data_IF_226406582013
#
_entry.id   IF_226406582013
#
_cell.length_a   1.000
_cell.length_b   1.000
_cell.length_c   1.000
_cell.angle_alpha   90.00
_cell.angle_beta   90.00
_cell.angle_gamma   90.00
#
_symmetry.space_group_name_H-M   'P 1'
#
loop_
_entity.id
_entity.type
_entity.pdbx_description
1 polymer ?
#
# COMPACT_ATOMS: atom_id res chain seq x y z
N UNK A 1 -26.25 -11.99 -45.93
CA UNK A 1 -26.25 -10.90 -45.15
C UNK A 1 -25.83 -11.43 -43.98
N UNK A 2 -24.42 -11.55 -44.01
CA UNK A 2 -23.52 -10.17 -43.53
C UNK A 2 -23.79 -10.14 -42.09
N UNK A 3 -22.83 -9.92 -40.93
CA UNK A 3 -21.24 -9.99 -41.22
C UNK A 3 -20.86 -10.32 -40.20
N UNK A 4 -19.61 -10.89 -40.39
CA UNK A 4 -18.35 -11.18 -39.53
C UNK A 4 -17.88 -10.09 -39.03
N UNK A 5 -17.53 -9.93 -37.82
CA UNK A 5 -16.84 -8.65 -37.50
C UNK A 5 -15.42 -9.21 -36.76
N UNK A 6 -14.65 -9.39 -37.47
CA UNK A 6 -12.91 -9.51 -37.56
C UNK A 6 -12.53 -8.45 -36.45
N UNK A 7 -11.21 -8.78 -35.52
CA UNK A 7 -11.22 -7.90 -34.82
C UNK A 7 -10.15 -6.75 -35.85
N UNK A 8 -9.67 -5.85 -35.39
CA UNK A 8 -8.93 -4.40 -36.24
C UNK A 8 -7.76 -5.32 -35.74
N UNK A 9 -6.22 -4.55 -36.96
CA UNK A 9 -5.45 -4.61 -36.42
C UNK A 9 -4.91 -3.69 -35.08
N UNK A 10 -3.77 -3.60 -34.90
CA UNK A 10 -3.30 -3.42 -33.55
C UNK A 10 -3.25 -1.76 -33.55
N UNK A 11 -3.54 -1.12 -32.91
CA UNK A 11 -2.79 0.81 -33.26
C UNK A 11 -1.66 0.98 -33.20
N UNK A 12 -1.01 1.37 -34.14
CA UNK A 12 0.48 1.62 -33.85
C UNK A 12 0.71 2.43 -32.67
N UNK A 13 2.09 2.07 -32.05
CA UNK A 13 2.32 2.72 -31.28
C UNK A 13 2.86 4.41 -31.63
N UNK A 14 2.65 5.23 -31.42
CA UNK A 14 2.94 6.85 -31.02
C UNK A 14 4.33 6.78 -31.35
N UNK A 15 5.01 7.11 -31.83
CA UNK A 15 6.40 7.57 -31.88
C UNK A 15 6.70 8.36 -30.36
N UNK A 16 7.67 7.34 -29.71
CA UNK A 16 7.59 7.59 -28.16
C UNK A 16 8.93 9.11 -28.14
N UNK A 17 9.21 9.12 -29.25
CA UNK A 17 10.06 10.30 -29.85
C UNK A 17 10.16 11.80 -29.81
N UNK A 18 8.70 12.00 -29.57
CA UNK A 18 7.93 13.32 -29.77
C UNK A 18 8.32 14.03 -28.02
N UNK A 19 8.01 13.06 -26.93
CA UNK A 19 7.86 13.32 -25.71
C UNK A 19 9.18 12.65 -25.14
N UNK A 20 10.24 12.21 -25.67
CA UNK A 20 11.27 11.61 -25.34
C UNK A 20 12.11 12.95 -25.08
N UNK A 21 12.91 12.98 -23.97
CA UNK A 21 13.56 14.19 -23.69
C UNK A 21 14.99 14.36 -24.66
N UNK A 22 15.38 12.72 -25.00
CA UNK A 22 16.62 12.42 -25.41
C UNK A 22 16.06 13.01 -26.74
N UNK A 23 15.22 13.52 -27.79
CA UNK A 23 14.94 13.70 -28.89
C UNK A 23 15.21 15.22 -28.90
N UNK A 24 15.59 15.36 -29.88
CA UNK A 24 16.07 17.05 -30.32
C UNK A 24 14.30 18.33 -30.42
N UNK A 25 13.47 17.43 -30.47
CA UNK A 25 12.33 18.20 -30.74
C UNK A 25 11.68 18.08 -28.94
N UNK A 26 12.38 17.00 -28.47
CA UNK A 26 11.45 16.97 -27.28
C UNK A 26 12.48 17.86 -25.98
N UNK A 27 13.56 17.78 -26.38
CA UNK A 27 14.03 19.11 -25.39
C UNK A 27 13.59 20.35 -25.89
N UNK A 28 13.43 20.94 -26.89
CA UNK A 28 12.85 22.07 -26.97
C UNK A 28 11.99 22.33 -26.27
N UNK A 29 10.80 21.55 -26.42
CA UNK A 29 9.51 21.36 -25.80
C UNK A 29 9.85 21.29 -24.32
N UNK A 30 10.84 20.48 -23.55
CA UNK A 30 10.88 20.12 -22.73
C UNK A 30 11.08 21.70 -21.61
N UNK A 31 12.23 22.16 -22.44
CA UNK A 31 12.75 23.46 -22.02
C UNK A 31 11.89 24.78 -21.89
N UNK A 32 10.92 24.72 -22.84
CA UNK A 32 9.80 25.46 -23.15
C UNK A 32 9.06 25.23 -21.67
N UNK A 33 9.12 24.13 -21.38
CA UNK A 33 8.06 23.71 -20.10
C UNK A 33 8.56 24.09 -18.76
N UNK A 34 9.81 24.08 -18.95
CA UNK A 34 10.48 24.60 -17.74
C UNK A 34 10.82 25.65 -17.45
N UNK A 35 10.80 26.46 -18.19
CA UNK A 35 10.56 28.43 -18.79
C UNK A 35 8.89 29.24 -18.04
N UNK A 36 8.01 28.24 -18.32
CA UNK A 36 6.57 28.29 -17.32
C UNK A 36 6.97 27.88 -16.41
N UNK A 37 7.59 26.61 -15.71
CA UNK A 37 7.72 26.25 -14.45
C UNK A 37 8.50 27.45 -13.62
N UNK A 38 9.55 27.77 -13.84
CA UNK A 38 10.44 29.01 -13.19
C UNK A 38 9.65 30.49 -13.57
N UNK A 39 8.18 30.61 -14.41
CA UNK A 39 7.63 31.82 -14.14
C UNK A 39 8.02 32.47 -15.43
N UNK A 40 9.50 32.14 -15.88
CA UNK A 40 9.92 33.14 -17.12
C UNK A 40 8.87 33.06 -18.29
N UNK A 41 7.69 32.32 -18.32
CA UNK A 41 6.75 32.32 -19.61
C UNK A 41 5.44 31.82 -19.53
N UNK A 42 4.68 32.36 -20.31
CA UNK A 42 3.02 32.52 -19.52
C UNK A 42 2.53 31.10 -20.40
N UNK A 43 1.79 30.48 -20.03
CA UNK A 43 1.04 29.05 -20.31
C UNK A 43 0.14 29.27 -21.93
N UNK A 44 -0.06 30.47 -22.42
CA UNK A 44 -0.34 30.63 -23.79
C UNK A 44 0.52 30.94 -24.24
N UNK A 45 1.52 31.37 -24.34
CA UNK A 45 2.67 31.86 -25.27
C UNK A 45 3.71 30.65 -25.48
N UNK A 46 3.50 29.58 -23.90
CA UNK A 46 4.30 28.19 -24.18
C UNK A 46 3.78 27.15 -24.89
N UNK A 47 2.70 27.62 -25.48
CA UNK A 47 1.51 26.66 -26.14
C UNK A 47 1.96 26.89 -27.53
N UNK A 48 2.03 28.31 -27.70
CA UNK A 48 2.12 28.51 -29.33
C UNK A 48 3.76 28.13 -29.53
N UNK A 49 5.01 28.15 -28.85
CA UNK A 49 5.96 28.03 -29.03
C UNK A 49 6.13 26.00 -29.49
N UNK A 50 5.60 26.01 -28.48
CA UNK A 50 5.43 24.16 -28.67
C UNK A 50 4.79 23.79 -29.99
N UNK A 51 3.82 24.36 -30.14
CA UNK A 51 3.27 24.18 -31.50
C UNK A 51 4.37 24.67 -32.76
N UNK A 52 5.07 25.53 -32.65
CA UNK A 52 6.14 25.90 -33.94
C UNK A 52 7.27 25.04 -33.68
N UNK A 53 7.54 24.65 -32.62
CA UNK A 53 8.81 23.50 -32.25
C UNK A 53 8.35 21.94 -32.85
N UNK A 54 7.40 21.56 -33.08
CA UNK A 54 6.62 20.29 -33.76
C UNK A 54 6.45 20.41 -34.78
N UNK A 55 7.97 19.36 -35.66
CA UNK A 55 7.84 18.68 -37.12
C UNK A 55 6.55 19.38 -38.26
N UNK A 56 7.03 19.83 -38.91
CA UNK A 56 5.83 20.65 -40.26
C UNK A 56 4.94 19.01 -40.24
N UNK A 57 6.02 18.07 -40.67
CA UNK A 57 5.84 16.76 -41.63
C UNK A 57 4.72 15.86 -40.56
N UNK A 58 4.47 16.25 -39.49
CA UNK A 58 3.95 15.36 -38.49
C UNK A 58 2.11 15.64 -38.88
N UNK A 59 1.42 14.14 -38.71
CA UNK A 59 0.19 14.33 -39.16
C UNK A 59 -0.72 14.97 -37.89
N UNK A 60 -2.19 15.29 -38.45
CA UNK A 60 -2.91 16.46 -37.33
C UNK A 60 -2.88 15.44 -36.17
N UNK A 61 -3.01 14.28 -36.21
CA UNK A 61 -3.77 13.47 -35.48
C UNK A 61 -2.26 13.21 -34.21
N UNK A 62 -1.34 13.31 -34.97
CA UNK A 62 -0.11 12.96 -34.29
C UNK A 62 0.56 14.63 -33.46
N UNK A 63 -0.05 15.19 -34.07
CA UNK A 63 0.60 16.92 -33.49
C UNK A 63 -0.07 17.06 -32.47
N UNK A 64 -1.85 17.05 -32.65
CA UNK A 64 -2.69 17.17 -31.54
C UNK A 64 -2.32 16.57 -30.07
N UNK A 65 -2.26 14.79 -30.41
CA UNK A 65 -1.83 14.05 -29.10
C UNK A 65 -0.71 14.91 -29.03
N UNK A 66 0.46 14.78 -29.11
CA UNK A 66 1.53 15.81 -28.42
C UNK A 66 1.16 16.97 -27.97
N UNK A 67 0.66 18.07 -28.85
CA UNK A 67 0.08 18.95 -28.17
C UNK A 67 -0.62 18.96 -26.87
N UNK A 68 -1.82 18.46 -26.98
CA UNK A 68 -2.34 17.71 -25.48
C UNK A 68 -1.69 17.50 -24.23
N UNK A 69 -0.45 16.38 -24.96
CA UNK A 69 0.38 16.26 -23.83
C UNK A 69 0.96 16.98 -23.72
N UNK A 70 1.57 17.96 -23.81
CA UNK A 70 2.11 19.14 -23.25
C UNK A 70 1.72 20.07 -22.76
N UNK A 71 0.40 20.33 -23.18
CA UNK A 71 -1.17 21.05 -22.45
C UNK A 71 -1.52 21.01 -21.02
N UNK A 72 -1.45 19.35 -21.11
CA UNK A 72 -1.89 18.79 -19.56
C UNK A 72 -0.58 18.81 -18.65
N UNK A 73 0.56 19.09 -18.85
CA UNK A 73 1.93 19.60 -18.60
C UNK A 73 2.12 20.64 -18.33
N UNK A 74 1.54 21.85 -18.74
CA UNK A 74 1.33 23.20 -18.51
C UNK A 74 0.03 23.42 -17.53
N UNK A 75 -0.71 22.63 -17.93
CA UNK A 75 -2.03 22.75 -16.69
C UNK A 75 -1.95 23.03 -15.65
N UNK A 76 -1.40 21.33 -15.40
CA UNK A 76 -0.96 21.27 -14.01
C UNK A 76 -0.22 22.02 -13.17
N UNK A 77 0.93 22.46 -13.93
CA UNK A 77 1.42 23.82 -13.46
C UNK A 77 0.87 24.87 -13.14
N UNK A 78 0.11 25.01 -14.00
CA UNK A 78 -1.16 26.43 -13.53
C UNK A 78 -1.91 26.64 -12.46
N UNK A 79 -2.65 25.16 -12.26
CA UNK A 79 -3.60 25.15 -11.45
C UNK A 79 -2.50 24.71 -9.72
N UNK A 80 -1.52 24.19 -9.99
CA UNK A 80 -0.40 24.72 -8.83
C UNK A 80 -0.47 26.03 -8.06
N UNK A 81 0.20 26.47 -8.96
CA UNK A 81 0.30 28.08 -8.62
C UNK A 81 -0.54 28.78 -8.13
N UNK A 82 -1.66 28.29 -8.92
CA UNK A 82 -3.14 28.86 -8.09
C UNK A 82 -3.09 28.89 -7.00
N UNK A 83 -3.40 27.48 -7.09
CA UNK A 83 -3.81 26.98 -5.49
C UNK A 83 -2.85 27.33 -4.33
N UNK A 84 -2.18 27.35 -4.47
CA UNK A 84 -0.63 27.79 -4.13
C UNK A 84 -0.67 29.78 -3.38
N UNK A 85 -1.14 30.36 -4.50
CA UNK A 85 -1.15 31.94 -4.41
C UNK A 85 -2.43 31.68 -3.87
N UNK A 86 -3.85 31.05 -4.02
CA UNK A 86 -4.90 31.24 -3.02
C UNK A 86 -4.72 30.87 -1.64
N UNK A 87 -3.57 30.38 -1.04
CA UNK A 87 -3.54 29.88 0.53
C UNK A 87 -2.07 31.12 1.25
N UNK A 88 -1.92 32.07 0.38
CA UNK A 88 -0.81 32.98 1.02
C UNK A 88 -1.37 34.63 1.46
N UNK A 89 -2.88 34.50 0.82
CA UNK A 89 -3.97 35.88 1.44
C UNK A 89 -5.13 34.91 2.31
N UNK A 90 -5.29 34.61 3.40
CA UNK A 90 -6.30 34.56 4.37
C UNK A 90 -6.83 36.33 4.94
N UNK A 91 -7.41 37.24 4.45
CA UNK A 91 -8.50 37.83 5.49
C UNK A 91 -7.55 38.92 6.01
N UNK A 92 -7.50 40.18 5.71
CA UNK A 92 -7.28 41.40 6.31
C UNK A 92 -8.79 41.22 7.35
N UNK A 93 -8.79 41.59 8.58
CA UNK A 93 -9.90 41.51 9.27
C UNK A 93 -9.37 41.94 10.76
N UNK A 94 -9.62 43.38 11.21
CA UNK A 94 -9.26 44.39 12.27
C UNK A 94 -8.79 44.18 13.12
N UNK A 95 -7.82 44.77 14.03
CA UNK A 95 -7.19 44.93 14.87
C UNK A 95 -6.56 46.21 15.45
N UNK A 96 -7.63 47.06 15.80
CA UNK A 96 -7.01 48.28 16.47
C UNK A 96 -6.53 48.53 17.49
N UNK A 97 -5.23 48.83 16.94
CA UNK A 97 -3.90 50.18 17.81
C UNK A 97 -4.32 50.00 18.98
N UNK A 98 -2.79 49.81 19.14
CA UNK A 98 -2.00 50.59 19.84
C UNK A 98 -0.49 50.66 20.10
N UNK A 99 0.25 52.22 19.71
CA UNK A 99 1.50 52.80 20.23
C UNK A 99 2.26 52.00 20.74
N UNK A 100 3.91 52.50 20.66
CA UNK A 100 4.27 53.98 19.54
C UNK A 100 5.85 52.92 20.21
N UNK A 101 6.79 53.63 19.19
CA UNK A 101 8.78 53.90 19.18
C UNK A 101 8.77 52.80 18.57
N UNK A 102 10.27 53.63 17.60
CA UNK A 102 11.16 53.33 16.45
C UNK A 102 11.52 54.93 16.73
N UNK A 103 13.24 55.03 16.76
CA UNK A 103 14.24 54.00 16.06
C UNK A 103 15.45 53.55 16.33
N UNK A 104 16.90 53.19 16.17
CA UNK A 104 17.42 52.87 15.06
C UNK A 104 18.58 51.87 15.34
N UNK A 105 19.40 51.60 14.23
CA UNK A 105 19.75 50.36 14.07
C UNK A 105 21.21 49.66 14.07
N UNK A 106 20.97 48.35 14.21
CA UNK A 106 22.19 47.72 14.34
C UNK A 106 22.62 46.75 13.29
N UNK A 107 23.72 46.74 12.83
CA UNK A 107 23.63 46.00 11.25
C UNK A 107 23.99 44.72 11.62
N UNK A 108 23.62 44.15 10.44
CA UNK A 108 24.54 43.06 9.48
C UNK A 108 24.56 41.69 10.40
N UNK A 109 23.90 40.94 10.54
CA UNK A 109 24.44 39.44 10.74
C UNK A 109 23.61 38.37 9.43
N UNK A 110 24.00 38.51 8.05
CA UNK A 110 23.20 37.97 7.30
C UNK A 110 22.76 36.37 7.75
N UNK A 111 21.46 36.08 7.57
CA UNK A 111 21.29 34.59 7.74
C UNK A 111 21.66 33.56 6.67
N UNK A 112 22.38 32.88 6.76
CA UNK A 112 22.97 31.87 6.51
C UNK A 112 22.22 31.36 5.85
N UNK A 113 21.68 30.60 4.22
CA UNK A 113 20.58 30.46 3.41
C UNK A 113 20.57 28.99 3.75
N UNK A 114 18.98 29.25 4.74
CA UNK A 114 18.37 27.81 4.80
C UNK A 114 17.97 26.92 3.67
N UNK A 115 18.65 26.09 3.47
CA UNK A 115 18.23 24.76 2.21
C UNK A 115 16.77 24.80 2.44
N UNK A 116 16.24 25.36 2.07
CA UNK A 116 15.12 25.17 1.43
C UNK A 116 14.91 23.50 1.20
N UNK A 117 14.34 23.15 2.03
CA UNK A 117 13.63 21.61 2.74
C UNK A 117 12.61 21.59 1.92
N UNK A 118 12.42 21.45 0.35
CA UNK A 118 11.69 21.12 0.00
C UNK A 118 10.15 20.20 0.72
N UNK A 119 8.61 20.86 0.76
CA UNK A 119 7.92 20.15 1.30
C UNK A 119 7.76 18.75 1.44
N UNK A 120 7.82 18.16 2.71
CA UNK A 120 7.63 16.50 2.84
C UNK A 120 6.94 16.01 1.39
N UNK A 121 5.73 16.74 0.93
CA UNK A 121 5.21 15.94 -0.21
C UNK A 121 5.98 16.10 -1.85
N UNK A 122 6.90 17.21 -1.69
CA UNK A 122 7.65 17.22 -2.97
C UNK A 122 9.12 16.22 -2.81
N UNK A 123 9.41 15.97 -2.31
CA UNK A 123 10.17 14.59 -1.32
C UNK A 123 9.42 13.82 -1.54
N UNK A 124 8.46 13.10 -1.20
CA UNK A 124 7.39 12.01 -1.58
C UNK A 124 7.30 11.85 -3.17
N UNK A 125 7.16 12.83 -3.81
CA UNK A 125 6.55 12.75 -5.18
C UNK A 125 7.98 12.33 -6.00
N UNK A 126 9.26 12.94 -5.75
CA UNK A 126 10.07 12.76 -6.32
C UNK A 126 10.89 11.47 -5.41
N UNK A 127 10.11 10.50 -5.22
CA UNK A 127 11.14 9.61 -4.00
C UNK A 127 11.06 8.27 -5.44
N UNK A 128 12.43 7.76 -5.29
CA UNK A 128 12.63 6.58 -6.47
C UNK A 128 11.74 5.76 -6.19
N UNK A 129 11.16 5.05 -5.85
CA UNK A 129 10.05 4.44 -5.58
C UNK A 129 9.17 4.94 -5.48
N UNK A 130 8.54 6.07 -5.71
CA UNK A 130 7.46 6.15 -6.16
C UNK A 130 7.31 6.62 -8.05
N UNK A 131 8.18 6.79 -8.19
CA UNK A 131 9.43 6.87 -10.28
C UNK A 131 8.72 5.48 -10.28
N UNK A 132 9.40 4.96 -9.69
CA UNK A 132 9.58 2.79 -9.65
C UNK A 132 8.12 2.70 -10.25
N UNK A 133 6.87 3.23 -9.36
CA UNK A 133 5.70 2.83 -9.23
C UNK A 133 5.13 3.04 -10.18
N UNK A 134 5.01 4.49 -10.52
CA UNK A 134 4.26 4.96 -11.81
C UNK A 134 5.16 4.46 -13.51
N UNK A 135 6.48 4.13 -13.08
CA UNK A 135 7.46 3.40 -14.84
C UNK A 135 6.51 1.89 -14.52
N UNK A 136 6.54 1.57 -13.63
CA UNK A 136 6.06 -0.31 -13.44
C UNK A 136 4.88 0.00 -14.71
N UNK A 137 3.67 0.61 -14.34
CA UNK A 137 2.04 0.94 -15.34
C UNK A 137 1.31 0.13 -14.56
N UNK A 138 1.91 -0.70 -13.12
CA UNK A 138 0.85 -1.72 -12.53
C UNK A 138 -0.18 -1.09 -11.71
N UNK A 139 -1.43 -0.93 -11.84
CA UNK A 139 -2.27 -0.54 -11.71
C UNK A 139 -3.03 -1.25 -11.15
N UNK A 140 -2.80 -1.13 -9.56
CA UNK A 140 -3.78 -1.51 -8.64
C UNK A 140 -5.28 -1.14 -8.84
N UNK A 141 -6.07 -3.17 -8.65
CA UNK A 141 -7.46 -3.22 -8.75
C UNK A 141 -8.27 -2.14 -7.57
N UNK A 142 -9.41 -2.05 -7.95
CA UNK A 142 -10.42 -1.20 -6.98
C UNK A 142 -10.51 -1.48 -5.58
N UNK A 143 -10.19 -3.29 -5.30
CA UNK A 143 -10.08 -4.12 -3.94
C UNK A 143 -9.00 -3.35 -3.23
N UNK A 144 -7.76 -3.45 -3.70
CA UNK A 144 -6.85 -3.19 -3.48
C UNK A 144 -6.10 -1.69 -2.99
N UNK A 145 -6.38 -0.54 -3.89
CA UNK A 145 -6.83 0.51 -3.76
C UNK A 145 -7.38 1.28 -2.44
N UNK A 146 -8.65 -0.15 -2.39
CA UNK A 146 -9.73 0.83 -1.07
C UNK A 146 -8.87 -0.25 -0.03
N UNK A 147 -8.46 -1.20 0.13
CA UNK A 147 -7.85 -1.55 1.17
C UNK A 147 -6.54 -0.94 1.49
N UNK A 148 -5.91 -0.46 0.38
CA UNK A 148 -4.42 0.89 0.58
C UNK A 148 -4.86 2.29 1.41
N UNK A 149 -5.72 2.43 1.07
CA UNK A 149 -6.68 4.01 1.73
C UNK A 149 -6.89 3.70 3.44
N UNK A 150 -7.35 2.13 3.51
CA UNK A 150 -8.02 2.14 4.67
C UNK A 150 -6.42 1.87 5.28
N UNK A 151 -5.46 0.93 4.95
CA UNK A 151 -4.34 0.65 5.70
C UNK A 151 -3.70 2.38 5.59
N UNK A 152 -3.75 3.09 5.17
CA UNK A 152 -2.94 4.52 4.98
C UNK A 152 -3.62 5.23 6.16
N UNK A 153 -4.81 5.06 6.34
CA UNK A 153 -5.52 5.64 7.43
C UNK A 153 -5.24 5.15 8.89
N UNK A 154 -5.23 4.05 8.74
CA UNK A 154 -4.20 3.15 10.21
C UNK A 154 -2.74 3.49 10.75
N UNK A 155 -2.30 3.43 9.69
CA UNK A 155 -0.47 3.79 10.19
C UNK A 155 -0.50 5.30 10.67
N UNK A 156 -1.49 6.01 9.93
CA UNK A 156 -1.19 7.67 10.14
C UNK A 156 -1.90 7.69 11.64
N UNK A 157 -3.22 7.44 11.75
CA UNK A 157 -4.20 7.63 12.97
C UNK A 157 -4.73 6.31 13.11
N UNK A 158 -4.02 5.37 14.09
CA UNK A 158 -4.59 4.35 14.77
C UNK A 158 -5.47 4.39 15.50
N UNK A 159 -5.74 4.97 16.58
CA UNK A 159 -6.26 5.69 17.41
C UNK A 159 -7.50 6.26 17.26
N UNK A 160 -7.51 6.91 15.90
CA UNK A 160 -9.13 7.15 15.25
C UNK A 160 -9.80 5.97 14.47
N UNK A 161 -9.22 5.00 13.81
CA UNK A 161 -9.36 4.22 13.11
C UNK A 161 -10.33 3.10 13.92
N UNK A 162 -8.94 2.71 14.97
CA UNK A 162 -9.80 1.88 16.13
C UNK A 162 -10.50 2.45 16.66
N UNK A 163 -11.41 3.74 17.11
CA UNK A 163 -12.06 4.09 17.51
C UNK A 163 -13.98 4.28 16.53
N UNK A 164 -13.34 4.58 15.50
CA UNK A 164 -14.55 4.25 14.08
C UNK A 164 -14.84 2.83 13.99
N UNK A 165 -14.14 1.81 14.46
CA UNK A 165 -14.65 0.31 14.64
C UNK A 165 -15.46 -0.02 15.35
N UNK A 166 -15.77 0.86 16.67
CA UNK A 166 -16.52 0.71 17.85
C UNK A 166 -18.09 1.20 17.64
N UNK A 167 -18.56 -0.26 17.07
CA UNK A 167 -20.29 -0.23 16.28
C UNK A 167 -21.08 -1.64 17.03
N UNK A 168 -22.01 -1.79 16.57
CA UNK A 168 -22.76 -2.81 16.93
C UNK A 168 -22.34 -3.57 15.72
N UNK A 169 -22.32 -5.02 16.58
CA UNK A 169 -21.45 -6.10 15.57
C UNK A 169 -20.00 -5.93 14.91
N UNK A 170 -19.04 -5.38 15.98
CA UNK A 170 -17.67 -5.43 16.15
C UNK A 170 -17.80 -6.77 16.46
N UNK A 171 -17.04 -8.15 15.54
CA UNK A 171 -16.60 -9.24 15.91
C UNK A 171 -15.53 -9.51 17.18
N UNK A 172 -15.59 -10.03 18.34
CA UNK A 172 -14.65 -10.16 18.90
C UNK A 172 -13.29 -10.97 18.39
N UNK A 173 -12.35 -10.38 18.82
CA UNK A 173 -10.66 -10.49 18.01
C UNK A 173 -9.64 -9.70 18.64
N UNK A 174 -8.50 -10.71 18.74
CA UNK A 174 -7.55 -9.75 19.73
C UNK A 174 -7.32 -8.16 19.56
N UNK A 175 -6.97 -7.18 19.93
CA UNK A 175 -6.50 -6.36 20.07
C UNK A 175 -5.59 -5.83 19.46
N UNK A 176 -4.24 -6.32 19.64
CA UNK A 176 -2.89 -6.60 18.60
C UNK A 176 -3.41 -6.77 17.51
N UNK A 177 -4.20 -7.48 16.95
CA UNK A 177 -4.62 -8.18 15.96
C UNK A 177 -4.88 -7.16 15.35
N UNK A 178 -5.84 -6.52 15.66
CA UNK A 178 -7.17 -5.48 14.99
C UNK A 178 -5.81 -4.26 14.54
N UNK A 179 -4.61 -4.26 15.66
CA UNK A 179 -3.61 -2.99 15.36
C UNK A 179 -2.53 -3.80 14.10
N UNK A 180 -2.17 -5.23 14.12
CA UNK A 180 -1.89 -5.62 12.78
C UNK A 180 -2.03 -5.55 11.68
N UNK A 181 -3.53 -5.68 11.09
CA UNK A 181 -4.50 -5.31 10.76
C UNK A 181 -4.40 -4.48 9.90
N UNK A 182 -4.90 -3.21 10.76
CA UNK A 182 -5.25 -1.97 10.48
C UNK A 182 -3.79 -1.05 9.94
N UNK A 183 -2.46 -1.80 10.51
CA UNK A 183 -1.43 -1.62 9.84
C UNK A 183 -0.90 -2.46 8.75
N UNK A 184 -1.92 -2.82 8.05
CA UNK A 184 -1.68 -3.74 7.14
C UNK A 184 0.15 -4.88 7.29
N UNK A 185 -0.62 -5.14 8.23
CA UNK A 185 0.88 -6.62 9.23
C UNK A 185 -0.47 -7.85 8.81
N UNK A 186 0.71 -8.94 8.65
CA UNK A 186 0.05 -10.20 8.61
C UNK A 186 -0.83 -10.32 10.51
N UNK A 187 -2.04 -10.79 10.51
CA UNK A 187 -2.31 -10.83 11.03
C UNK A 187 -1.81 -12.63 11.40
N UNK A 188 -1.32 -12.84 12.99
CA UNK A 188 -0.96 -13.55 13.49
C UNK A 188 -1.73 -15.09 14.19
N UNK A 189 -1.75 -16.02 13.49
CA UNK A 189 -3.29 -17.20 13.85
C UNK A 189 -2.97 -18.01 15.40
N UNK A 190 -1.86 -18.28 15.52
CA UNK A 190 -1.69 -18.56 17.06
C UNK A 190 -2.00 -17.68 17.73
N UNK A 191 -1.90 -16.38 17.93
CA UNK A 191 -2.58 -15.37 18.98
C UNK A 191 -4.03 -15.19 18.71
N UNK A 192 -4.40 -15.26 17.79
CA UNK A 192 -6.03 -15.09 17.71
C UNK A 192 -6.48 -17.01 18.12
N UNK A 193 -5.97 -17.87 17.98
CA UNK A 193 -6.20 -18.78 18.38
C UNK A 193 -6.28 -18.99 19.79
N UNK A 194 -4.87 -18.47 20.31
CA UNK A 194 -4.93 -18.18 21.71
C UNK A 194 -5.76 -17.61 22.48
N UNK A 195 -6.40 -16.68 22.16
CA UNK A 195 -7.23 -15.95 22.25
C UNK A 195 -8.87 -16.66 22.44
N UNK A 196 -8.85 -16.84 21.69
CA UNK A 196 -10.15 -17.68 21.76
C UNK A 196 -10.59 -18.44 23.23
N UNK A 197 -9.53 -19.02 23.33
CA UNK A 197 -9.62 -20.13 24.86
C UNK A 197 -8.73 -19.26 26.27
N UNK A 198 -8.24 -18.10 25.60
CA UNK A 198 -7.19 -16.99 27.00
C UNK A 198 -8.65 -16.66 28.07
N UNK A 199 -10.04 -16.84 27.73
CA UNK A 199 -10.94 -16.49 28.26
C UNK A 199 -11.29 -17.45 29.54
N UNK A 200 -10.91 -18.36 29.95
CA UNK A 200 -11.05 -18.98 31.04
C UNK A 200 -10.27 -19.34 32.02
N UNK A 201 -9.20 -18.27 32.19
CA UNK A 201 -8.99 -17.88 33.50
C UNK A 201 -7.21 -17.81 33.11
N UNK A 202 -6.91 -16.80 32.91
CA UNK A 202 -5.72 -16.08 34.08
C UNK A 202 -5.63 -14.21 33.34
N UNK A 203 -6.41 -13.65 34.61
CA UNK A 203 -6.12 -12.67 35.05
C UNK A 203 -4.89 -12.82 35.62
N UNK A 204 -3.93 -12.39 35.08
CA UNK A 204 -2.42 -12.49 35.71
C UNK A 204 -2.68 -10.83 37.40
N UNK A 205 -3.63 -11.28 38.17
CA UNK A 205 -3.31 -10.47 39.11
C UNK A 205 -2.26 -10.20 40.04
N UNK A 206 -1.25 -9.18 39.49
CA UNK A 206 -0.36 -8.65 40.56
C UNK A 206 -0.50 -8.43 41.43
N UNK A 207 -1.04 -9.01 42.42
CA UNK A 207 -0.89 -7.90 43.66
C UNK A 207 0.25 -7.62 44.27
N UNK A 208 0.56 -6.02 44.20
CA UNK A 208 1.73 -5.78 44.99
C UNK A 208 0.94 -5.13 46.03
N UNK A 209 1.73 -5.67 47.23
CA UNK A 209 1.58 -5.05 48.57
C UNK A 209 0.59 -3.81 48.74
N UNK A 210 -0.67 -4.07 49.82
CA UNK A 210 -1.64 -2.89 50.14
C UNK A 210 -1.44 -1.65 49.93
N UNK A 211 -2.69 -1.34 49.14
CA UNK A 211 -3.61 0.14 48.73
C UNK A 211 -3.75 0.44 47.70
N UNK A 212 -3.03 0.25 46.48
CA UNK A 212 -3.48 0.41 45.31
C UNK A 212 -3.57 -0.29 44.09
N UNK A 213 -4.51 -0.87 43.83
CA UNK A 213 -4.85 -1.87 42.87
C UNK A 213 -4.84 -1.32 40.88
N UNK A 214 -3.59 -1.43 40.63
CA UNK A 214 -3.34 -1.49 39.55
C UNK A 214 -3.85 -2.26 38.40
N UNK A 215 -4.71 -2.39 38.09
CA UNK A 215 -5.45 -3.21 36.87
C UNK A 215 -4.47 -2.78 35.80
N UNK A 216 -3.53 -3.59 35.29
CA UNK A 216 -3.05 -3.52 34.27
C UNK A 216 -3.07 -4.19 32.96
N UNK A 217 -4.27 -3.48 32.26
CA UNK A 217 -5.31 -3.82 31.06
C UNK A 217 -4.28 -4.51 30.24
N UNK A 218 -3.76 -5.65 30.06
CA UNK A 218 -3.50 -6.93 29.86
C UNK A 218 -2.47 -6.22 28.60
N UNK A 219 -1.55 -5.63 28.30
CA UNK A 219 -0.41 -5.76 26.81
C UNK A 219 -0.30 -7.11 26.65
N UNK A 220 -0.32 -7.26 25.50
CA UNK A 220 0.39 -8.21 24.15
C UNK A 220 0.04 -10.14 25.29
N UNK A 221 -0.95 -10.76 25.01
CA UNK A 221 -1.05 -11.90 24.97
C UNK A 221 -0.34 -12.36 23.99
N UNK A 222 0.99 -12.94 24.76
CA UNK A 222 2.00 -13.60 23.61
C UNK A 222 1.22 -15.03 23.69
N UNK A 223 1.35 -15.85 21.92
CA UNK A 223 0.17 -16.69 21.53
C UNK A 223 1.04 -18.04 22.63
N UNK A 224 -0.23 -18.30 23.45
CA UNK A 224 0.34 -19.86 24.01
C UNK A 224 0.05 -20.93 23.60
N UNK A 225 -0.94 -20.82 22.29
CA UNK A 225 -1.06 -21.97 21.57
C UNK A 225 -1.21 -21.84 20.29
N UNK A 226 -0.31 -22.85 19.80
CA UNK A 226 0.11 -22.98 18.34
C UNK A 226 -0.74 -23.30 17.35
N UNK A 227 -1.61 -22.96 16.44
CA UNK A 227 -1.94 -23.51 15.10
C UNK A 227 -1.17 -24.43 14.95
N UNK A 228 -1.58 -26.15 15.09
CA UNK A 228 -1.42 -27.33 14.23
C UNK A 228 -2.11 -28.48 13.60
N UNK A 229 -3.38 -27.86 13.39
CA UNK A 229 -4.42 -28.75 12.62
C UNK A 229 -5.68 -27.76 11.90
N UNK A 230 -5.79 -28.67 11.05
CA UNK A 230 -7.34 -28.07 10.17
C UNK A 230 -8.25 -27.36 11.14
N UNK A 231 -8.50 -27.87 12.26
CA UNK A 231 -9.85 -27.66 12.72
C UNK A 231 -9.18 -26.33 13.90
N UNK A 232 -8.30 -26.31 14.18
CA UNK A 232 -7.43 -25.04 14.91
C UNK A 232 -7.15 -23.97 13.78
N UNK A 233 -7.11 -24.41 12.90
CA UNK A 233 -6.92 -23.46 11.96
C UNK A 233 -8.42 -22.75 11.52
N UNK A 234 -8.93 -23.27 11.38
CA UNK A 234 -10.74 -22.99 11.13
C UNK A 234 -11.30 -22.39 12.20
N UNK A 235 -10.84 -22.68 12.89
CA UNK A 235 -11.31 -22.09 14.62
C UNK A 235 -10.55 -20.43 14.22
N UNK A 236 -9.00 -20.38 14.00
CA UNK A 236 -8.69 -18.93 14.07
C UNK A 236 -8.82 -18.00 12.87
N UNK A 237 -9.28 -18.85 11.46
CA UNK A 237 -9.83 -18.14 10.25
C UNK A 237 -10.78 -17.79 10.19
N UNK A 238 -12.23 -18.06 10.69
CA UNK A 238 -13.38 -17.48 10.97
C UNK A 238 -13.17 -16.02 11.77
N UNK A 239 -12.79 -16.13 13.11
CA UNK A 239 -12.55 -14.52 13.62
C UNK A 239 -11.69 -13.64 12.76
N UNK A 240 -10.71 -14.32 12.21
CA UNK A 240 -9.70 -13.20 11.15
C UNK A 240 -10.91 -12.94 10.55
N UNK A 241 -11.35 -13.96 9.55
CA UNK A 241 -12.42 -13.27 8.27
C UNK A 241 -13.50 -12.64 8.70
N UNK A 242 -14.11 -12.58 9.81
CA UNK A 242 -15.23 -11.46 10.32
C UNK A 242 -14.52 -10.68 11.07
N UNK A 243 -13.29 -9.97 11.21
CA UNK A 243 -12.41 -9.09 11.43
C UNK A 243 -12.27 -8.09 10.34
N UNK A 244 -12.05 -8.46 9.15
CA UNK A 244 -11.57 -8.35 7.95
C UNK A 244 -12.88 -7.98 7.35
N UNK A 245 -13.50 -8.64 7.02
CA UNK A 245 -14.96 -8.51 6.64
C UNK A 245 -15.51 -6.89 7.14
N UNK A 246 -15.35 -7.31 8.37
CA UNK A 246 -15.70 -5.54 9.28
C UNK A 246 -15.19 -4.56 8.64
N UNK A 247 -13.83 -4.08 8.66
CA UNK A 247 -13.00 -3.36 8.74
C UNK A 247 -12.79 -3.16 7.17
N UNK A 248 -13.11 -4.46 6.40
CA UNK A 248 -12.62 -4.07 4.65
C UNK A 248 -13.72 -5.08 4.10
N UNK A 249 -14.72 -4.22 3.89
CA UNK A 249 -15.83 -5.31 3.41
C UNK A 249 -15.56 -5.49 2.36
N UNK A 250 -15.43 -4.75 1.30
CA UNK A 250 -14.79 -5.15 0.49
C UNK A 250 -14.18 -6.56 -0.31
N UNK A 251 -13.78 -7.09 0.46
CA UNK A 251 -12.46 -7.88 0.50
C UNK A 251 -13.09 -9.47 0.60
N UNK A 252 -14.87 -9.36 1.44
CA UNK A 252 -15.63 -10.33 1.33
C UNK A 252 -15.43 -11.55 0.42
N UNK A 253 -14.99 -11.53 -0.70
CA UNK A 253 -15.48 -12.21 -1.81
C UNK A 253 -13.54 -12.92 -2.16
N UNK A 254 -13.14 -12.06 -1.69
CA UNK A 254 -11.56 -12.65 -1.58
C UNK A 254 -11.28 -13.82 -0.81
N UNK A 255 -11.66 -13.31 0.41
CA UNK A 255 -11.36 -13.97 1.71
C UNK A 255 -12.13 -15.37 1.58
N UNK A 256 -13.74 -15.50 1.34
CA UNK A 256 -14.44 -16.52 1.11
C UNK A 256 -13.45 -17.52 -0.15
N UNK A 257 -13.66 -17.26 -0.91
CA UNK A 257 -12.33 -17.40 -2.23
C UNK A 257 -11.15 -17.97 -2.01
N UNK A 258 -10.51 -17.73 -1.24
CA UNK A 258 -9.29 -18.44 -0.60
C UNK A 258 -9.72 -19.19 1.24
N UNK A 259 -10.20 -18.80 1.36
CA UNK A 259 -10.47 -19.97 2.59
C UNK A 259 -10.95 -21.36 2.04
N UNK A 260 -11.79 -21.15 1.33
CA UNK A 260 -12.64 -22.14 0.43
C UNK A 260 -11.56 -23.04 -0.34
N UNK A 261 -10.17 -22.28 -0.78
CA UNK A 261 -8.94 -22.98 -1.37
C UNK A 261 -8.05 -23.71 -0.34
N UNK A 262 -7.95 -22.83 0.65
CA UNK A 262 -7.33 -23.32 1.63
C UNK A 262 -7.78 -24.24 2.23
N UNK A 263 -9.12 -24.40 2.38
CA UNK A 263 -9.25 -26.17 3.52
C UNK A 263 -9.55 -26.88 1.91
N UNK A 264 -9.78 -26.89 0.36
CA UNK A 264 -9.26 -27.71 -0.21
C UNK A 264 -8.37 -28.21 0.01
N UNK A 265 -7.11 -27.88 0.13
CA UNK A 265 -5.68 -27.94 0.35
C UNK A 265 -5.60 -29.20 1.64
N UNK A 266 -6.60 -28.68 2.56
CA UNK A 266 -6.37 -29.28 3.79
C UNK A 266 -6.72 -31.32 3.35
N UNK A 267 -8.33 -30.73 2.69
CA UNK A 267 -8.89 -32.01 2.19
C UNK A 267 -8.16 -32.86 1.46
N UNK A 268 -7.19 -32.48 0.19
CA UNK A 268 -6.38 -33.09 -0.77
C UNK A 268 -5.34 -33.70 0.09
N UNK A 269 -4.54 -33.22 0.81
CA UNK A 269 -3.47 -33.67 1.04
C UNK A 269 -3.48 -34.96 2.70
N UNK A 270 -4.81 -34.75 3.23
CA UNK A 270 -4.99 -35.40 4.41
C UNK A 270 -4.74 -35.13 5.44
N UNK A 271 -4.73 -36.16 6.78
CA UNK A 271 -4.82 -35.76 8.15
C UNK A 271 -3.61 -35.63 8.67
N UNK A 272 -2.62 -36.39 7.80
CA UNK A 272 -1.39 -36.38 8.16
C UNK A 272 -0.87 -35.10 9.26
N UNK A 273 0.06 -35.11 10.63
CA UNK A 273 0.66 -33.87 10.94
C UNK A 273 1.39 -33.66 10.20
N UNK A 274 2.31 -33.83 9.18
CA UNK A 274 3.17 -33.52 8.60
C UNK A 274 1.90 -32.47 7.15
N UNK A 275 1.24 -33.04 6.90
CA UNK A 275 0.27 -32.58 5.67
C UNK A 275 -0.01 -31.17 6.15
N UNK A 276 -0.92 -31.49 6.90
CA UNK A 276 -1.58 -30.52 8.15
C UNK A 276 -0.73 -29.06 8.17
N UNK A 277 0.44 -29.56 8.83
CA UNK A 277 1.40 -28.56 8.99
C UNK A 277 2.00 -27.88 7.33
N UNK A 278 2.18 -28.55 6.65
CA UNK A 278 2.63 -27.51 5.46
C UNK A 278 1.35 -26.76 4.67
N UNK A 279 0.19 -27.22 4.92
CA UNK A 279 -0.99 -26.32 4.33
C UNK A 279 -0.99 -24.72 5.71
N UNK A 280 -0.75 -25.05 6.68
CA UNK A 280 -0.98 -23.84 7.69
C UNK A 280 0.38 -23.51 7.72
N UNK A 281 1.49 -23.86 7.42
CA UNK A 281 2.61 -23.00 6.72
C UNK A 281 2.22 -21.77 5.71
N UNK A 282 2.33 -22.87 4.74
CA UNK A 282 1.93 -22.52 3.53
C UNK A 282 0.51 -21.25 3.41
N UNK A 283 -0.98 -21.22 4.00
CA UNK A 283 -1.37 -20.60 4.13
C UNK A 283 -0.68 -18.73 5.05
N UNK A 284 0.55 -19.42 5.91
CA UNK A 284 0.78 -18.12 6.42
C UNK A 284 2.16 -17.37 5.80
N UNK A 285 3.07 -18.05 4.68
CA UNK A 285 3.41 -17.78 3.79
C UNK A 285 2.91 -16.52 2.70
N UNK A 286 1.73 -17.43 2.70
CA UNK A 286 0.67 -16.18 1.36
C UNK A 286 0.29 -15.32 2.10
N UNK A 287 -0.48 -15.51 3.34
CA UNK A 287 -0.80 -14.18 3.67
C UNK A 287 0.53 -12.94 4.32
N UNK A 288 1.72 -13.59 4.43
CA UNK A 288 2.59 -12.43 5.03
C UNK A 288 3.07 -12.08 3.43
N UNK A 289 3.07 -13.11 2.73
CA UNK A 289 3.47 -12.07 1.08
C UNK A 289 2.65 -11.34 0.73
N UNK A 290 1.19 -11.72 0.86
CA UNK A 290 -0.19 -10.88 0.37
C UNK A 290 0.29 -9.39 1.61
N UNK A 291 0.23 -9.49 2.49
CA UNK A 291 0.33 -8.42 3.01
C UNK A 291 1.93 -7.02 3.15
N UNK A 292 2.92 -7.87 2.56
CA UNK A 292 3.96 -7.43 2.68
C UNK A 292 4.39 -6.29 0.72
N UNK A 293 3.87 -7.81 0.09
CA UNK A 293 3.88 -6.84 -1.38
C UNK A 293 2.56 -5.78 -1.83
N UNK A 294 1.24 -5.22 -1.22
CA UNK A 294 0.24 -4.93 -1.30
C UNK A 294 -0.07 -3.80 -2.74
N UNK A 295 0.02 -5.16 -3.62
CA UNK A 295 -0.08 -4.73 -4.95
C UNK A 295 -0.59 -6.22 -5.36
N UNK A 296 -1.53 -7.56 -4.58
CA UNK A 296 -1.82 -8.64 -4.89
C UNK A 296 -2.88 -8.99 -3.94
N UNK A 297 -3.55 -9.79 -4.26
CA UNK A 297 -4.59 -10.23 -3.59
C UNK A 297 -4.53 -11.93 -3.15
N UNK A 298 -5.17 -12.30 -2.08
CA UNK A 298 -5.00 -13.72 -1.88
C UNK A 298 -5.54 -14.60 -2.98
N UNK A 299 -6.24 -14.33 -3.56
CA UNK A 299 -7.07 -14.75 -4.87
C UNK A 299 -6.17 -15.23 -5.88
N UNK A 300 -4.80 -13.97 -6.37
CA UNK A 300 -3.80 -13.84 -7.16
C UNK A 300 -3.44 -15.31 -7.26
N UNK A 301 -3.92 -16.66 -7.42
CA UNK A 301 -3.34 -17.73 -7.28
C UNK A 301 -2.03 -18.28 -8.79
N UNK A 302 -2.06 -16.98 -9.89
CA UNK A 302 -1.67 -16.88 -10.34
C UNK A 302 -0.15 -16.66 -10.74
N UNK A 303 -0.10 -15.56 -9.79
CA UNK A 303 0.66 -14.35 -9.13
C UNK A 303 2.44 -15.99 -8.97
N UNK A 304 3.69 -15.43 -9.59
CA UNK A 304 4.58 -16.27 -9.49
C UNK A 304 5.06 -16.48 -8.03
N UNK A 305 5.15 -15.80 -7.26
CA UNK A 305 5.60 -16.03 -5.99
C UNK A 305 4.78 -16.50 -5.15
N UNK A 306 3.30 -16.46 -5.50
CA UNK A 306 2.30 -17.50 -4.92
C UNK A 306 2.44 -19.44 -5.02
N UNK A 307 2.63 -18.90 -6.36
CA UNK A 307 3.03 -20.41 -7.44
C UNK A 307 4.41 -20.80 -6.69
N UNK A 308 5.54 -20.26 -6.87
CA UNK A 308 6.46 -20.29 -5.45
C UNK A 308 6.46 -20.70 -4.55
N UNK A 309 6.05 -20.45 -3.84
CA UNK A 309 5.44 -20.64 -1.79
C UNK A 309 4.45 -22.25 -2.35
N UNK A 310 3.24 -22.30 -3.47
CA UNK A 310 2.93 -23.08 -3.40
C UNK A 310 3.55 -24.21 -3.37
N UNK A 311 4.58 -24.20 -4.89
CA UNK A 311 5.63 -25.40 -5.03
C UNK A 311 6.63 -25.53 -3.56
N UNK A 312 6.35 -24.62 -3.15
CA UNK A 312 7.66 -25.11 -1.98
C UNK A 312 7.09 -26.02 -0.55
N UNK A 313 5.84 -25.50 -0.47
CA UNK A 313 4.92 -26.44 0.86
C UNK A 313 4.22 -26.81 0.20
N UNK A 314 3.33 -27.45 -0.53
CA UNK A 314 2.32 -28.14 -1.18
C UNK A 314 2.84 -29.19 -2.62
N UNK A 315 3.97 -29.03 -3.02
CA UNK A 315 4.25 -29.99 -4.31
C UNK A 315 5.02 -30.26 -3.85
N UNK A 316 5.88 -30.46 -2.50
CA UNK A 316 7.60 -30.94 -2.37
C UNK A 316 8.13 -31.11 -2.85
N UNK A 317 8.58 -30.12 -4.30
CA UNK A 317 9.86 -29.83 -4.85
C UNK A 317 10.72 -28.73 -4.17
N UNK A 318 11.32 -29.50 -2.69
CA UNK A 318 12.25 -28.73 -2.57
C UNK A 318 12.37 -28.34 -1.43
N UNK A 319 12.49 -28.74 -0.15
CA UNK A 319 13.57 -28.73 1.65
C UNK A 319 13.50 -30.04 1.72
N UNK A 320 14.69 -30.13 1.92
CA UNK A 320 15.25 -31.47 1.82
C UNK A 320 14.75 -32.41 3.44
N UNK A 321 13.98 -33.37 2.75
CA UNK A 321 13.42 -34.68 4.17
C UNK A 321 15.13 -35.38 4.31
N UNK A 322 15.67 -34.86 5.15
CA UNK A 322 16.65 -35.39 5.36
C UNK A 322 16.02 -36.55 6.13
N UNK A 323 15.71 -37.99 5.92
CA UNK A 323 15.71 -39.08 6.40
C UNK A 323 17.46 -39.53 6.90
N UNK A 324 17.37 -38.90 8.62
CA UNK A 324 18.16 -39.95 9.63
C UNK A 324 17.71 -41.41 9.10
N UNK A 325 18.26 -42.25 8.56
CA UNK A 325 18.45 -43.59 8.34
C UNK A 325 19.52 -43.75 9.40
N UNK A 326 19.21 -43.77 10.99
CA UNK A 326 20.46 -44.24 11.58
C UNK A 326 20.32 -45.68 11.66
N UNK A 327 21.01 -46.31 11.17
CA UNK A 327 21.37 -47.74 11.04
C UNK A 327 22.49 -47.90 11.96
N UNK A 328 22.01 -48.58 12.87
CA UNK A 328 22.94 -49.45 13.59
C UNK A 328 22.46 -50.80 13.93
N UNK A 329 23.34 -51.74 12.41
CA UNK A 329 23.77 -52.62 13.00
C UNK A 329 25.27 -52.97 13.99
N UNK A 330 25.55 -53.21 15.32
CA UNK A 330 26.43 -53.73 16.04
C UNK A 330 26.42 -55.19 15.24
N UNK A 331 27.69 -56.02 14.78
CA UNK A 331 28.63 -56.95 14.94
C UNK A 331 29.00 -56.78 16.61
N UNK A 332 28.66 -57.65 17.46
CA UNK A 332 29.05 -59.02 17.44
C UNK A 332 28.80 -59.68 18.29
#
# INVERSE_FOLDING_TARGET
MSDGRRPGPPEPPVPSTLLDPASEVGKICHDIVERVRDGKLRVAEAFSQIGDALPIDLDDEERNTAMDSYFRILSKHASSREAAAKRVHPGAGDSERRDDEDPEPTEEDEPDPKRLRGTTEEFLAKAPWVVQQELSGKKLNASLKATADIVYHGIRSLSQVKASLIGPGKPPFPDSEWTAMLQGRCVNFDNVFSNLYGSLGDEKRTQLNSELELVQKGTSSSATRKVASFGEWHAAFNPYRNAVEYAFPHRSRELRDYGRYVEGLFIALGDSATAQRRVIEFDKAIRTLVATRRDIELTDFNDLEFRRIETQYIIGAGVGTGSTTSGVTAHE
#
